data_IF_567292325311
#
_entry.id   IF_567292325311
#
_cell.length_a   1.000
_cell.length_b   1.000
_cell.length_c   1.000
_cell.angle_alpha   90.00
_cell.angle_beta   90.00
_cell.angle_gamma   90.00
#
_symmetry.space_group_name_H-M   'P 1'
#
loop_
_entity.id
_entity.type
_entity.pdbx_description
1 polymer ?
#
# COMPACT_ATOMS: atom_id res chain seq x y z
N UNK A 1 4.95 18.70 -12.16
CA UNK A 1 4.90 17.56 -12.30
C UNK A 1 3.92 16.90 -13.70
N UNK A 2 4.75 15.96 -14.20
CA UNK A 2 4.47 15.82 -15.68
C UNK A 2 3.49 14.30 -15.41
N UNK A 3 2.27 14.55 -16.03
CA UNK A 3 1.19 13.44 -15.99
C UNK A 3 1.77 12.07 -16.86
N UNK A 4 2.11 10.88 -15.83
CA UNK A 4 2.41 9.83 -16.25
C UNK A 4 0.99 9.26 -17.27
N UNK A 5 1.37 8.95 -18.45
CA UNK A 5 0.46 8.27 -19.38
C UNK A 5 1.71 8.14 -20.66
N UNK A 6 2.97 7.61 -20.29
CA UNK A 6 3.89 7.84 -21.22
C UNK A 6 4.57 6.05 -21.34
N UNK A 7 3.91 5.03 -20.75
CA UNK A 7 4.18 3.82 -20.32
C UNK A 7 3.67 3.18 -20.91
N UNK A 8 3.28 1.71 -22.11
CA UNK A 8 2.26 0.76 -22.57
C UNK A 8 1.52 0.21 -21.88
N UNK A 9 2.50 -0.23 -20.28
CA UNK A 9 1.71 -0.69 -19.53
C UNK A 9 0.49 0.17 -18.41
N UNK A 10 0.50 0.88 -18.12
CA UNK A 10 -0.13 2.06 -18.26
C UNK A 10 -1.38 3.04 -19.05
N UNK A 11 -1.12 2.88 -19.98
CA UNK A 11 -2.02 3.50 -21.42
C UNK A 11 -3.60 3.01 -21.16
N UNK A 12 -4.17 2.05 -20.70
CA UNK A 12 -5.64 1.80 -20.52
C UNK A 12 -6.19 2.18 -19.51
N UNK A 13 -6.22 2.07 -17.87
CA UNK A 13 -6.55 2.52 -17.05
C UNK A 13 -6.03 4.07 -16.88
N UNK A 14 -6.84 5.35 -16.48
CA UNK A 14 -6.78 6.24 -16.01
C UNK A 14 -6.69 6.51 -14.69
N UNK A 15 -5.82 5.39 -13.99
CA UNK A 15 -5.75 5.64 -12.59
C UNK A 15 -3.80 6.07 -12.16
N UNK A 16 -3.49 6.63 -11.18
CA UNK A 16 -2.12 6.23 -10.57
C UNK A 16 -2.09 4.76 -10.61
N UNK A 17 -0.13 4.86 -11.37
CA UNK A 17 -0.05 3.14 -11.74
C UNK A 17 1.34 3.51 -11.03
N UNK A 18 2.28 2.57 -10.11
CA UNK A 18 3.42 2.52 -9.61
C UNK A 18 3.91 1.58 -9.94
N UNK A 19 5.06 1.41 -10.75
CA UNK A 19 5.53 -0.13 -11.42
C UNK A 19 6.52 -0.20 -10.95
N UNK A 20 6.95 -1.66 -9.59
CA UNK A 20 7.89 -1.79 -9.11
C UNK A 20 9.14 -2.72 -9.14
N UNK A 21 10.00 -3.31 -9.07
CA UNK A 21 11.11 -4.17 -9.86
C UNK A 21 10.68 -5.62 -9.40
N UNK A 22 9.80 -5.58 -7.89
CA UNK A 22 9.37 -6.86 -7.84
C UNK A 22 8.42 -6.72 -7.00
N UNK A 23 7.86 -8.06 -6.22
CA UNK A 23 6.42 -7.56 -5.47
C UNK A 23 7.00 -7.64 -3.98
N UNK A 24 7.96 -7.95 -3.33
CA UNK A 24 8.34 -7.42 -2.11
C UNK A 24 8.59 -6.19 -1.99
N UNK A 25 9.06 -5.16 -2.81
CA UNK A 25 8.95 -4.19 -3.00
C UNK A 25 7.93 -3.39 -2.89
N UNK A 26 6.59 -3.68 -4.04
CA UNK A 26 5.42 -3.36 -4.26
C UNK A 26 4.78 -3.63 -2.47
N UNK A 27 5.21 -4.28 -1.99
CA UNK A 27 4.33 -5.47 -1.03
C UNK A 27 4.35 -4.03 0.08
N UNK A 28 6.05 -4.05 0.75
CA UNK A 28 6.07 -3.01 1.86
C UNK A 28 5.43 -1.52 1.23
N UNK A 29 5.91 -1.04 -0.16
CA UNK A 29 5.06 0.40 -0.60
C UNK A 29 3.91 0.15 -0.23
N UNK A 30 2.85 -1.02 -0.54
CA UNK A 30 1.42 -0.82 -0.01
C UNK A 30 1.40 -0.99 1.08
N UNK A 31 1.84 -1.87 2.24
CA UNK A 31 1.96 -1.86 3.48
C UNK A 31 2.25 -0.20 4.12
N UNK A 32 3.30 0.66 3.82
CA UNK A 32 3.85 2.04 4.20
C UNK A 32 2.25 3.20 3.67
N UNK A 33 1.87 2.88 3.01
CA UNK A 33 0.93 3.51 2.41
C UNK A 33 -0.39 3.33 3.04
N UNK A 34 -1.16 1.92 3.86
CA UNK A 34 -1.73 1.41 4.65
C UNK A 34 -1.47 2.07 5.81
N UNK A 35 -0.28 1.95 6.15
CA UNK A 35 0.36 2.67 8.08
C UNK A 35 0.41 3.98 8.12
N UNK A 36 0.50 4.75 7.08
CA UNK A 36 -0.29 5.99 7.10
C UNK A 36 -0.92 6.55 7.37
N UNK A 37 -2.56 5.78 6.28
CA UNK A 37 -3.35 5.77 6.28
C UNK A 37 -4.40 5.70 8.58
N UNK A 38 -3.57 4.66 9.01
CA UNK A 38 -4.07 4.09 9.45
C UNK A 38 -3.75 5.44 11.21
N UNK A 39 -2.16 5.69 11.11
CA UNK A 39 -1.47 6.54 11.43
C UNK A 39 -2.57 7.90 11.63
N UNK A 40 -2.15 8.42 10.29
CA UNK A 40 -3.74 9.55 10.00
C UNK A 40 -5.15 9.70 10.75
N UNK A 41 -5.48 8.49 10.78
CA UNK A 41 -6.49 8.14 11.64
C UNK A 41 -6.48 8.28 12.74
N UNK A 42 -6.00 7.38 13.92
CA UNK A 42 -5.54 7.37 15.04
C UNK A 42 -5.19 8.74 15.72
N UNK A 43 -4.81 9.54 14.58
CA UNK A 43 -4.48 10.81 15.02
C UNK A 43 -4.83 11.91 15.08
N UNK A 44 -6.38 11.63 14.40
CA UNK A 44 -7.61 12.34 14.64
C UNK A 44 -8.52 11.71 15.58
N UNK A 45 -8.00 10.83 15.86
CA UNK A 45 -9.38 9.87 16.99
C UNK A 45 -10.07 9.13 16.81
N UNK A 46 -9.87 8.36 15.10
CA UNK A 46 -10.98 7.64 14.46
C UNK A 46 -10.15 6.85 14.51
N UNK A 47 -11.38 5.42 13.72
CA UNK A 47 -10.73 3.97 13.36
C UNK A 47 -10.31 4.23 12.00
N UNK A 48 -9.35 3.41 11.48
CA UNK A 48 -9.25 2.71 10.23
C UNK A 48 -9.70 1.44 9.63
N UNK A 49 -11.01 1.66 8.97
CA UNK A 49 -11.49 0.33 8.43
C UNK A 49 -11.01 0.17 7.10
N UNK A 50 -10.33 -1.44 7.47
CA UNK A 50 -9.63 -1.97 5.86
C UNK A 50 -10.44 -3.12 5.23
N UNK A 51 -11.00 -3.23 4.62
CA UNK A 51 -11.71 -4.35 3.53
C UNK A 51 -10.15 -5.33 3.02
N UNK A 52 -9.85 -6.25 3.83
CA UNK A 52 -9.02 -6.94 3.78
C UNK A 52 -9.20 -7.76 1.92
N UNK A 53 -8.48 -7.65 1.36
CA UNK A 53 -8.86 -8.80 0.03
C UNK A 53 -8.25 -10.13 0.50
N UNK A 54 -8.15 -11.30 -0.63
CA UNK A 54 -7.85 -12.28 -0.37
C UNK A 54 -6.97 -12.82 -1.17
N UNK A 55 -6.22 -14.05 -1.35
CA UNK A 55 -5.52 -14.37 -2.31
C UNK A 55 -3.88 -14.74 -1.89
N UNK A 56 -2.91 -15.24 -2.60
CA UNK A 56 -1.51 -14.93 -2.50
C UNK A 56 -0.81 -13.53 -2.30
N UNK A 57 -1.18 -12.62 -3.35
CA UNK A 57 -0.38 -11.00 -3.48
C UNK A 57 -0.91 -10.40 -2.59
N UNK A 58 -1.79 -10.67 -1.91
CA UNK A 58 -1.86 -9.08 -0.54
C UNK A 58 -1.30 -9.94 1.04
N UNK A 59 -0.76 -10.99 0.68
CA UNK A 59 -0.04 -12.00 1.78
C UNK A 59 1.04 -11.15 2.45
N UNK A 60 2.08 -10.90 1.54
CA UNK A 60 3.50 -10.20 1.74
C UNK A 60 3.17 -8.48 2.33
N UNK A 61 1.98 -7.90 1.71
CA UNK A 61 1.39 -6.89 2.34
C UNK A 61 0.85 -6.88 3.82
N UNK A 62 0.20 -7.61 4.03
CA UNK A 62 0.00 -8.23 5.28
C UNK A 62 0.58 -8.59 6.78
N UNK A 63 1.60 -9.39 6.53
CA UNK A 63 3.25 -9.75 6.57
C UNK A 63 3.92 -8.48 7.24
N UNK A 64 4.37 -7.87 6.81
CA UNK A 64 4.85 -6.34 6.32
C UNK A 64 4.09 -5.68 7.24
N UNK A 65 2.56 -5.47 7.47
CA UNK A 65 1.85 -4.45 8.37
C UNK A 65 1.86 -5.46 9.94
N UNK A 66 2.02 -6.50 9.81
CA UNK A 66 2.19 -7.25 10.99
C UNK A 66 3.52 -6.95 11.49
N UNK A 67 4.92 -7.17 11.10
CA UNK A 67 5.82 -6.64 11.35
C UNK A 67 5.99 -5.13 11.66
N UNK A 68 5.38 -3.94 11.07
CA UNK A 68 5.27 -2.79 11.74
C UNK A 68 4.79 -2.75 13.01
N UNK A 69 3.62 -3.45 13.14
CA UNK A 69 2.96 -3.54 14.53
C UNK A 69 3.69 -3.58 15.26
N UNK A 70 4.02 -5.11 15.32
CA UNK A 70 5.19 -5.50 16.75
C UNK A 70 6.23 -4.88 16.73
N UNK A 71 7.30 -4.18 15.95
CA UNK A 71 8.71 -4.20 16.02
C UNK A 71 8.28 -2.11 16.25
N UNK A 72 7.72 -1.55 15.32
CA UNK A 72 7.91 -0.50 15.13
C UNK A 72 6.04 0.99 15.59
N UNK A 73 5.62 0.08 16.38
CA UNK A 73 4.27 -0.23 17.13
C UNK A 73 3.29 0.71 16.18
N UNK A 74 3.02 0.55 15.04
CA UNK A 74 2.09 0.70 14.17
C UNK A 74 0.81 0.49 14.68
#
# INVERSE_FOLDING_TARGET
MARLNLLEETRFEKVPVTVYENQHIASKKVADRIAALIKRRQAQGENAVLGLATGATPVEVYEELVRMHKEEGL
#
